data_IF_816586033623
#
_entry.id   IF_816586033623
#
_cell.length_a   1.000
_cell.length_b   1.000
_cell.length_c   1.000
_cell.angle_alpha   90.00
_cell.angle_beta   90.00
_cell.angle_gamma   90.00
#
_symmetry.space_group_name_H-M   'P 1'
#
loop_
_entity.id
_entity.type
_entity.pdbx_description
1 polymer ?
#
# COMPACT_ATOMS: atom_id res chain seq x y z
N UNK A 1 40.10 -53.65 18.76
CA UNK A 1 38.67 -52.81 17.88
C UNK A 1 37.61 -52.50 18.30
N UNK A 2 37.39 -51.00 18.76
CA UNK A 2 36.07 -50.65 19.71
C UNK A 2 36.17 -49.19 19.63
N UNK A 3 35.69 -48.84 18.28
CA UNK A 3 35.92 -46.72 17.94
C UNK A 3 34.46 -46.45 19.59
N UNK A 4 35.13 -45.54 19.91
CA UNK A 4 34.33 -44.32 20.72
C UNK A 4 33.89 -43.31 19.35
N UNK A 5 32.25 -43.29 19.04
CA UNK A 5 31.61 -42.36 18.79
C UNK A 5 31.33 -41.10 19.88
N UNK A 6 32.05 -40.04 19.51
CA UNK A 6 32.35 -38.63 19.57
C UNK A 6 31.03 -38.07 19.72
N UNK A 7 29.77 -38.13 20.36
CA UNK A 7 28.53 -36.73 19.95
C UNK A 7 29.50 -35.09 20.08
N UNK A 8 29.87 -34.71 18.93
CA UNK A 8 30.16 -33.56 18.47
C UNK A 8 28.94 -32.77 18.05
N UNK A 9 27.96 -32.10 18.02
CA UNK A 9 27.22 -31.54 17.03
C UNK A 9 26.36 -30.41 17.63
N UNK A 10 26.49 -29.20 17.87
CA UNK A 10 25.31 -28.00 17.86
C UNK A 10 24.60 -28.15 17.06
N UNK A 11 23.44 -28.85 17.51
CA UNK A 11 21.81 -29.02 17.18
C UNK A 11 21.63 -27.34 16.63
N UNK A 12 22.09 -26.54 16.01
CA UNK A 12 21.55 -25.17 15.62
C UNK A 12 20.12 -24.99 15.67
N UNK A 13 19.74 -24.25 16.58
CA UNK A 13 18.41 -23.58 16.50
C UNK A 13 18.01 -22.68 15.52
N UNK A 14 17.87 -23.47 14.25
CA UNK A 14 17.32 -22.56 13.38
C UNK A 14 16.08 -21.91 13.68
N UNK A 15 16.20 -20.83 13.69
CA UNK A 15 15.24 -20.20 14.05
C UNK A 15 13.91 -19.60 13.60
N UNK A 16 12.94 -20.48 14.05
CA UNK A 16 11.46 -20.21 13.50
C UNK A 16 10.75 -18.89 13.46
N UNK A 17 11.43 -18.33 12.38
CA UNK A 17 11.43 -17.56 11.35
C UNK A 17 11.09 -16.87 10.36
N UNK A 18 9.82 -17.64 10.02
CA UNK A 18 9.14 -18.04 8.44
C UNK A 18 7.54 -17.92 8.70
N UNK A 19 7.25 -16.81 9.41
CA UNK A 19 5.43 -16.47 8.78
C UNK A 19 5.77 -15.75 9.14
N UNK A 20 6.96 -14.35 8.68
CA UNK A 20 6.78 -12.60 8.01
C UNK A 20 5.39 -12.32 7.02
N UNK A 21 4.26 -12.51 7.48
CA UNK A 21 3.38 -11.91 6.52
C UNK A 21 3.52 -10.86 6.04
N UNK A 22 3.69 -10.90 4.56
CA UNK A 22 4.46 -10.08 3.37
C UNK A 22 4.15 -8.52 3.88
N UNK A 23 3.07 -8.18 3.95
CA UNK A 23 2.46 -7.20 3.92
C UNK A 23 3.05 -5.92 5.42
N UNK A 24 3.79 -6.27 5.96
CA UNK A 24 5.10 -5.97 7.06
C UNK A 24 5.96 -5.72 6.25
N UNK A 25 6.52 -6.09 5.40
CA UNK A 25 7.88 -6.76 4.73
C UNK A 25 8.29 -5.03 4.24
N UNK A 26 9.47 -4.48 3.85
CA UNK A 26 9.88 -3.18 2.89
C UNK A 26 9.58 -3.35 2.14
N UNK A 27 9.31 -4.65 1.46
CA UNK A 27 8.56 -4.69 -0.38
C UNK A 27 7.53 -4.67 -0.28
N UNK A 28 6.67 -5.25 0.72
CA UNK A 28 5.02 -5.01 0.68
C UNK A 28 4.46 -3.60 0.35
N UNK A 29 5.56 -2.78 1.38
CA UNK A 29 4.71 -1.53 1.61
C UNK A 29 5.53 -0.71 0.53
N UNK A 30 6.80 -0.84 -0.37
CA UNK A 30 6.70 -0.14 -1.46
C UNK A 30 6.00 -0.39 -2.41
N UNK A 31 5.43 -1.95 -2.77
CA UNK A 31 4.47 -2.65 -3.91
C UNK A 31 3.24 -1.57 -3.26
N UNK A 32 2.68 -1.23 -2.26
CA UNK A 32 1.34 -0.29 -2.36
C UNK A 32 1.74 0.82 -2.61
N UNK A 33 2.82 1.58 -2.56
CA UNK A 33 2.75 2.83 -3.31
C UNK A 33 2.99 3.06 -4.73
N UNK A 34 2.29 2.25 -5.11
CA UNK A 34 2.02 2.24 -6.52
C UNK A 34 1.17 3.82 -7.67
N UNK A 35 0.75 4.54 -6.44
CA UNK A 35 0.44 6.06 -6.81
C UNK A 35 1.49 6.75 -6.88
N UNK A 36 1.80 7.15 -5.72
CA UNK A 36 3.22 7.74 -5.68
C UNK A 36 4.41 7.41 -6.69
N UNK A 37 4.40 6.27 -7.25
CA UNK A 37 5.64 5.76 -8.21
C UNK A 37 5.01 6.51 -9.49
N UNK A 38 4.13 5.82 -9.72
CA UNK A 38 2.69 6.69 -11.02
C UNK A 38 3.37 7.98 -10.91
N UNK A 39 2.77 9.20 -10.12
CA UNK A 39 2.98 10.26 -9.98
C UNK A 39 4.09 11.17 -10.44
N UNK A 40 5.39 10.38 -9.99
CA UNK A 40 6.96 10.60 -9.98
C UNK A 40 7.73 9.97 -11.56
N UNK A 41 6.72 9.20 -11.94
CA UNK A 41 7.48 8.44 -13.47
C UNK A 41 6.02 8.57 -14.48
N UNK A 42 4.65 9.29 -14.14
CA UNK A 42 3.76 9.29 -15.22
C UNK A 42 3.26 11.43 -15.82
N UNK A 43 3.22 11.76 -16.93
CA UNK A 43 3.02 13.14 -16.67
C UNK A 43 1.86 13.22 -16.29
N UNK A 44 1.94 14.45 -16.54
CA UNK A 44 0.19 14.97 -14.98
C UNK A 44 -1.07 14.84 -16.27
N UNK A 45 -1.00 14.69 -17.50
CA UNK A 45 -1.76 14.86 -18.58
C UNK A 45 -2.12 13.58 -19.18
N UNK A 46 -1.10 12.62 -19.10
CA UNK A 46 -1.29 11.12 -18.93
C UNK A 46 -2.39 10.71 -17.63
N UNK A 47 -1.90 11.18 -16.59
CA UNK A 47 -2.60 10.85 -15.64
C UNK A 47 -4.10 11.50 -15.48
N UNK A 48 -4.32 12.63 -15.98
CA UNK A 48 -5.62 13.36 -15.74
C UNK A 48 -6.71 12.43 -16.93
N UNK A 49 -5.94 12.01 -18.12
CA UNK A 49 -6.71 10.84 -19.30
C UNK A 49 -7.35 10.05 -18.49
N UNK A 50 -6.16 9.37 -18.04
CA UNK A 50 -6.63 8.19 -17.02
C UNK A 50 -7.44 8.03 -15.84
N UNK A 51 -7.61 9.44 -14.98
CA UNK A 51 -8.12 9.83 -13.91
C UNK A 51 -9.88 10.14 -14.18
N UNK A 52 -9.48 10.44 -15.54
CA UNK A 52 -11.06 10.81 -16.22
C UNK A 52 -11.94 9.68 -16.58
N UNK A 53 -10.89 8.64 -16.69
CA UNK A 53 -11.48 7.26 -17.35
C UNK A 53 -12.26 6.46 -15.63
N UNK A 54 -11.56 6.63 -14.38
CA UNK A 54 -12.62 6.56 -13.26
C UNK A 54 -11.48 5.21 -12.78
N UNK A 55 -9.67 5.93 -13.16
CA UNK A 55 -8.92 4.80 -12.76
C UNK A 55 -8.58 5.92 -11.18
N UNK A 56 -8.48 4.63 -10.49
CA UNK A 56 -8.53 5.19 -8.81
C UNK A 56 -7.04 5.86 -8.39
N UNK A 57 -5.93 4.45 -9.54
CA UNK A 57 -4.22 4.61 -8.64
C UNK A 57 -3.92 6.17 -9.96
N UNK A 58 -4.51 6.38 -10.85
CA UNK A 58 -4.27 7.77 -11.63
C UNK A 58 -5.02 8.43 -10.73
N UNK A 59 -6.09 8.96 -10.11
CA UNK A 59 -6.89 9.71 -9.55
C UNK A 59 -6.07 10.04 -8.18
N UNK A 60 -5.49 8.79 -7.24
CA UNK A 60 -4.38 9.41 -6.38
C UNK A 60 -3.27 9.70 -6.80
N UNK A 61 -2.54 9.48 -7.54
CA UNK A 61 -1.64 10.19 -8.35
C UNK A 61 -1.54 11.32 -8.28
N UNK A 62 -2.69 11.72 -9.29
CA UNK A 62 -2.58 13.17 -9.65
C UNK A 62 -3.06 13.87 -8.63
N UNK A 63 -3.56 13.54 -7.15
CA UNK A 63 -3.70 14.00 -6.32
C UNK A 63 -2.56 14.56 -5.56
N UNK A 64 -1.23 13.85 -5.66
CA UNK A 64 -0.01 13.75 -5.47
C UNK A 64 0.26 14.89 -5.98
N UNK A 65 0.35 14.95 -7.04
CA UNK A 65 0.82 16.01 -7.76
C UNK A 65 0.36 17.40 -7.73
N UNK A 66 -1.06 17.75 -7.45
CA UNK A 66 -1.50 19.16 -6.88
C UNK A 66 -1.50 18.87 -5.47
N UNK A 67 -1.49 18.27 -4.45
CA UNK A 67 -1.02 18.51 -3.35
C UNK A 67 0.32 19.21 -3.22
N UNK A 68 1.24 18.38 -3.76
CA UNK A 68 2.80 19.04 -3.49
C UNK A 68 2.85 20.11 -4.95
N UNK A 69 2.40 20.04 -5.84
CA UNK A 69 3.34 21.12 -7.23
C UNK A 69 4.04 20.18 -7.68
N UNK A 70 4.24 19.45 -8.27
CA UNK A 70 5.27 18.72 -8.55
C UNK A 70 4.43 18.09 -10.53
N UNK A 71 5.22 18.02 -11.06
CA UNK A 71 5.71 17.86 -12.43
C UNK A 71 5.29 19.24 -13.52
N UNK A 72 5.36 20.13 -13.17
CA UNK A 72 4.46 21.35 -13.72
C UNK A 72 3.46 21.85 -13.16
N UNK A 73 2.79 21.56 -12.40
CA UNK A 73 1.23 21.33 -12.06
C UNK A 73 1.70 22.48 -10.86
N UNK A 74 0.30 23.35 -10.68
CA UNK A 74 0.63 24.17 -9.39
C UNK A 74 -0.31 23.47 -8.36
N UNK A 75 0.55 24.35 -7.05
CA UNK A 75 -0.06 23.64 -5.59
C UNK A 75 -1.66 24.01 -5.65
N UNK A 76 -2.80 22.96 -5.86
CA UNK A 76 -4.29 22.62 -5.68
C UNK A 76 -4.87 21.93 -4.85
N UNK A 77 -4.80 22.56 -2.88
CA UNK A 77 -4.74 21.20 -2.34
C UNK A 77 -6.49 20.43 -2.30
N UNK A 78 -7.47 21.50 -2.62
CA UNK A 78 -8.74 21.15 -3.11
C UNK A 78 -8.92 20.25 -4.39
N UNK A 79 -8.48 20.76 -5.04
CA UNK A 79 -8.30 19.78 -6.32
C UNK A 79 -7.45 17.98 -5.59
N UNK A 80 -6.62 17.98 -5.52
CA UNK A 80 -6.13 17.10 -4.80
C UNK A 80 -7.19 16.28 -3.40
N UNK A 81 -7.77 17.12 -2.77
CA UNK A 81 -8.63 16.63 -1.82
C UNK A 81 -9.48 15.75 -2.67
N UNK A 82 -10.18 16.27 -3.82
CA UNK A 82 -11.40 16.03 -4.34
C UNK A 82 -10.72 14.88 -5.17
N UNK A 83 -9.69 14.77 -5.79
CA UNK A 83 -9.26 13.71 -6.36
C UNK A 83 -8.79 12.19 -5.46
N UNK A 84 -8.47 12.60 -4.33
CA UNK A 84 -8.41 11.53 -3.45
C UNK A 84 -9.40 11.03 -3.03
N UNK A 85 -10.14 12.02 -2.80
CA UNK A 85 -11.78 11.11 -2.62
C UNK A 85 -12.46 10.34 -3.60
N UNK A 86 -12.16 10.47 -4.93
CA UNK A 86 -12.89 9.65 -5.92
C UNK A 86 -11.98 8.46 -5.95
N UNK A 87 -10.81 8.69 -5.73
CA UNK A 87 -9.46 7.53 -5.63
C UNK A 87 -9.75 6.89 -4.56
N UNK A 88 -10.76 6.55 -3.55
CA UNK A 88 -10.68 5.98 -2.17
C UNK A 88 -12.52 5.34 -2.10
N UNK A 89 -12.64 6.03 -3.23
CA UNK A 89 -14.51 5.61 -3.10
C UNK A 89 -14.27 3.95 -3.34
N UNK A 90 -15.22 3.27 -2.81
CA UNK A 90 -16.26 1.94 -3.15
C UNK A 90 -16.20 1.97 -4.54
N UNK A 91 -15.99 0.76 -5.12
CA UNK A 91 -15.73 -0.33 -6.70
C UNK A 91 -16.57 -1.14 -6.34
N UNK A 92 -18.09 -1.35 -6.07
CA UNK A 92 -18.84 -2.17 -6.07
C UNK A 92 -18.36 -2.97 -4.58
N UNK A 93 -18.84 -3.84 -4.84
CA UNK A 93 -18.36 -5.46 -3.57
C UNK A 93 -18.23 -6.74 -4.07
N UNK A 94 -17.63 -7.65 -3.36
CA UNK A 94 -17.81 -8.92 -3.77
C UNK A 94 -18.79 -9.51 -2.61
N UNK A 95 -19.87 -10.20 -3.12
CA UNK A 95 -20.52 -11.37 -2.52
C UNK A 95 -19.78 -12.50 -1.91
N UNK A 96 -19.94 -12.33 -0.16
CA UNK A 96 -19.69 -13.87 0.10
C UNK A 96 -20.64 -14.48 0.84
N UNK A 97 -21.01 -15.65 0.63
CA UNK A 97 -21.62 -16.72 1.22
C UNK A 97 -21.39 -16.91 2.47
N UNK A 98 -22.44 -16.57 3.85
CA UNK A 98 -21.91 -17.51 4.88
C UNK A 98 -23.25 -18.21 5.86
N UNK A 99 -22.68 -19.71 5.64
CA UNK A 99 -23.55 -20.82 6.85
C UNK A 99 -23.60 -20.48 7.49
N UNK A 100 -24.74 -19.59 8.52
CA UNK A 100 -24.68 -19.46 9.78
C UNK A 100 -25.70 -20.86 10.62
N UNK A 101 -25.14 -21.69 11.44
CA UNK A 101 -25.65 -22.83 11.80
C UNK A 101 -26.63 -22.52 12.53
N UNK A 102 -27.42 -23.59 12.58
CA UNK A 102 -28.93 -23.50 13.75
C UNK A 102 -28.49 -23.83 15.40
N UNK A 103 -29.15 -23.14 16.28
CA UNK A 103 -28.65 -23.10 17.09
C UNK A 103 -30.11 -23.50 18.22
N UNK A 104 -30.27 -24.61 19.38
CA UNK A 104 -31.14 -24.71 20.03
C UNK A 104 -32.72 -25.31 18.88
N UNK A 105 -32.26 -26.04 18.43
CA UNK A 105 -33.59 -26.33 17.77
C UNK A 105 -33.54 -25.77 16.19
N UNK A 106 -33.32 -24.99 16.11
CA UNK A 106 -33.28 -23.68 15.13
C UNK A 106 -32.78 -23.94 13.69
N UNK A 107 -33.40 -24.18 12.79
CA UNK A 107 -32.76 -24.48 11.34
C UNK A 107 -31.49 -23.10 11.17
N UNK A 108 -30.34 -23.90 10.40
CA UNK A 108 -29.28 -23.46 9.86
C UNK A 108 -29.77 -22.40 8.86
N UNK A 109 -29.07 -21.12 7.89
CA UNK A 109 -29.22 -20.34 7.34
C UNK A 109 -28.01 -19.85 6.73
N UNK A 110 -28.56 -19.34 5.03
CA UNK A 110 -27.35 -18.86 4.31
C UNK A 110 -27.42 -17.24 4.07
N UNK A 111 -26.73 -16.27 4.85
CA UNK A 111 -26.15 -14.96 4.76
C UNK A 111 -25.61 -14.73 3.76
N UNK A 112 -25.80 -13.63 2.36
CA UNK A 112 -24.96 -13.00 1.97
C UNK A 112 -24.44 -11.91 2.47
N UNK A 113 -23.10 -11.74 2.64
CA UNK A 113 -22.53 -10.25 3.33
C UNK A 113 -21.93 -9.64 1.54
N UNK A 114 -22.41 -8.55 1.48
CA UNK A 114 -21.45 -7.72 0.71
C UNK A 114 -20.19 -7.39 0.71
N UNK A 115 -18.82 -7.64 0.69
CA UNK A 115 -17.86 -6.88 0.93
C UNK A 115 -17.32 -5.51 0.34
N UNK A 116 -17.69 -4.63 0.49
CA UNK A 116 -17.22 -3.32 -0.46
C UNK A 116 -15.38 -3.65 -0.71
N UNK A 117 -15.48 -3.39 -2.15
CA UNK A 117 -13.99 -3.34 -3.05
C UNK A 117 -13.43 -1.78 -2.91
N UNK A 118 -12.55 -2.14 -2.67
CA UNK A 118 -11.34 -0.52 -3.24
C UNK A 118 -10.50 -0.57 -4.04
N UNK A 119 -10.58 -0.20 -5.24
CA UNK A 119 -8.91 -0.29 -5.78
C UNK A 119 -7.75 0.50 -5.12
N UNK A 120 -8.09 1.41 -4.33
CA UNK A 120 -7.14 2.23 -3.77
C UNK A 120 -7.98 2.21 -2.37
N UNK A 121 -7.01 1.35 -1.65
CA UNK A 121 -7.65 1.33 -0.25
C UNK A 121 -7.48 2.93 0.57
N UNK A 122 -8.21 3.52 2.01
CA UNK A 122 -7.47 4.44 2.87
C UNK A 122 -6.79 4.31 3.18
N UNK A 123 -6.29 3.39 4.00
CA UNK A 123 -4.53 2.75 4.29
C UNK A 123 -3.62 2.93 3.10
N UNK A 124 -4.11 2.32 1.99
CA UNK A 124 -2.68 2.50 1.02
C UNK A 124 -2.43 4.15 0.44
N UNK A 125 -3.42 4.65 -0.11
CA UNK A 125 -3.20 6.39 0.21
C UNK A 125 -2.87 6.82 1.10
N UNK A 126 -2.80 6.36 2.26
CA UNK A 126 -2.43 6.97 3.51
C UNK A 126 -0.49 6.72 3.62
N UNK A 127 -0.68 5.60 3.01
CA UNK A 127 0.92 5.04 2.93
C UNK A 127 1.81 5.78 2.01
N UNK A 128 0.87 5.99 0.57
CA UNK A 128 1.65 6.83 -0.34
C UNK A 128 1.42 8.72 0.15
N UNK A 129 0.67 9.22 0.89
CA UNK A 129 0.69 10.64 1.58
C UNK A 129 1.76 10.63 2.52
N UNK A 130 2.07 9.55 3.55
CA UNK A 130 2.99 9.50 4.43
C UNK A 130 4.47 9.28 3.59
N UNK A 131 5.09 8.72 2.76
CA UNK A 131 6.27 8.61 1.88
C UNK A 131 6.19 9.69 1.38
N UNK A 132 5.58 10.49 0.58
CA UNK A 132 5.17 11.74 -0.08
C UNK A 132 5.50 13.03 0.73
N UNK A 133 5.30 12.49 2.03
CA UNK A 133 5.07 14.12 3.00
C UNK A 133 6.66 14.03 3.55
N UNK A 134 7.10 12.84 3.69
CA UNK A 134 8.63 12.25 3.97
C UNK A 134 10.00 13.03 2.64
N UNK A 135 9.24 12.42 1.73
CA UNK A 135 9.74 13.15 0.12
C UNK A 135 10.02 14.67 0.47
N UNK A 136 9.10 15.25 0.56
CA UNK A 136 8.49 17.05 0.00
C UNK A 136 9.85 17.48 1.12
N UNK A 137 9.51 17.03 2.65
CA UNK A 137 10.31 17.27 4.00
C UNK A 137 11.64 17.36 3.52
N UNK A 138 11.98 16.28 2.89
CA UNK A 138 13.51 15.60 3.11
C UNK A 138 13.84 14.63 3.93
N UNK A 139 12.63 14.16 5.32
CA UNK A 139 12.75 13.72 6.39
C UNK A 139 13.36 12.33 6.13
N UNK A 140 14.63 11.85 6.72
CA UNK A 140 15.12 10.46 6.28
C UNK A 140 14.95 9.86 7.30
N UNK A 141 14.27 9.96 8.86
CA UNK A 141 13.99 9.30 10.07
C UNK A 141 13.79 8.34 9.55
N UNK A 142 13.98 7.33 10.33
CA UNK A 142 13.55 5.83 10.62
C UNK A 142 12.11 6.10 10.53
N UNK A 143 11.19 6.13 11.11
CA UNK A 143 9.70 6.66 11.48
C UNK A 143 8.97 7.31 9.55
N UNK A 144 10.29 8.35 9.34
CA UNK A 144 9.48 8.84 7.95
C UNK A 144 9.41 8.11 6.83
N UNK A 145 10.59 7.00 6.60
CA UNK A 145 11.11 6.45 5.58
C UNK A 145 10.33 5.26 5.50
N UNK A 146 9.89 4.66 6.79
CA UNK A 146 8.95 3.15 6.84
C UNK A 146 7.87 3.25 6.24
N UNK A 147 7.00 4.41 5.86
CA UNK A 147 5.93 4.04 4.77
C UNK A 147 6.41 3.91 3.45
N UNK A 148 7.35 4.22 3.13
CA UNK A 148 8.10 4.19 2.04
C UNK A 148 8.70 2.89 1.33
N UNK A 149 9.26 2.21 2.59
CA UNK A 149 9.36 0.50 2.63
C UNK A 149 10.76 1.07 2.56
N UNK A 150 11.12 1.74 3.81
CA UNK A 150 12.67 1.83 4.72
C UNK A 150 13.51 2.60 3.59
N UNK A 151 14.82 3.01 4.23
CA UNK A 151 15.35 4.55 3.38
C UNK A 151 16.02 4.02 2.16
N UNK A 152 16.21 2.74 1.48
CA UNK A 152 16.43 1.77 0.43
C UNK A 152 15.86 2.39 -0.87
N UNK A 153 14.12 2.16 -0.32
CA UNK A 153 13.25 2.76 -1.47
C UNK A 153 12.84 4.42 -1.44
N UNK A 154 12.77 4.94 -0.02
CA UNK A 154 12.91 6.15 0.18
C UNK A 154 13.81 6.43 -1.11
N UNK A 155 15.09 6.71 -1.02
CA UNK A 155 16.21 6.74 -2.27
C UNK A 155 15.82 6.69 -3.61
N UNK A 156 14.94 5.53 -3.72
CA UNK A 156 14.31 5.28 -5.55
C UNK A 156 13.63 6.06 -5.60
N UNK A 157 12.74 6.88 -4.65
CA UNK A 157 11.52 7.89 -4.84
C UNK A 157 11.87 9.03 -4.68
N UNK A 158 13.05 9.25 -4.03
CA UNK A 158 13.84 11.08 -4.16
C UNK A 158 14.44 11.07 -5.16
N UNK A 159 15.24 9.87 -6.12
CA UNK A 159 16.07 10.22 -7.35
C UNK A 159 14.77 11.24 -8.35
N UNK A 160 13.49 10.79 -8.24
CA UNK A 160 12.30 11.22 -8.66
C UNK A 160 11.26 11.98 -8.27
N UNK A 161 11.77 12.82 -7.34
CA UNK A 161 10.91 13.60 -6.37
C UNK A 161 11.29 15.23 -7.11
N UNK A 162 11.14 15.51 -8.06
CA UNK A 162 11.44 17.17 -9.05
C UNK A 162 10.07 18.03 -8.50
N UNK A 163 10.14 19.29 -8.21
CA UNK A 163 9.61 20.26 -8.11
C UNK A 163 9.53 20.85 -9.16
#
# INVERSE_FOLDING_TARGET
MGGGVRIKGLAALVGAALLAGCATTPEGRFASLGPLRAALSTSPEALQARADRNDANAQMALSLLYHYGLGGVERDPGQAFLLRSRATAQRGSTPITTYIPGINGKPGRVSMIFVPRYDVSAAQAASNAACADALAKGDRSPQAVEPCGGEARYDQLAAGWRR
#
